data_IF_971697050635
#
_entry.id   IF_971697050635
#
_cell.length_a   1.000
_cell.length_b   1.000
_cell.length_c   1.000
_cell.angle_alpha   90.00
_cell.angle_beta   90.00
_cell.angle_gamma   90.00
#
_symmetry.space_group_name_H-M   'P 1'
#
loop_
_entity.id
_entity.type
_entity.pdbx_description
1 polymer ?
#
# COMPACT_ATOMS: atom_id res chain seq x y z
N UNK A 1 -54.57 35.17 47.91
CA UNK A 1 -53.12 35.09 48.26
C UNK A 1 -52.15 34.70 46.91
N UNK A 2 -51.51 36.13 46.51
CA UNK A 2 -50.77 36.64 44.93
C UNK A 2 -49.27 35.99 45.77
N UNK A 3 -48.95 35.10 45.80
CA UNK A 3 -47.12 34.93 45.64
C UNK A 3 -46.28 35.78 45.07
N UNK A 4 -45.94 36.80 45.74
CA UNK A 4 -45.01 37.48 45.22
C UNK A 4 -44.04 37.30 44.71
N UNK A 5 -43.93 36.70 43.72
CA UNK A 5 -42.57 36.05 42.57
C UNK A 5 -41.62 36.85 42.37
N UNK A 6 -41.43 38.13 42.65
CA UNK A 6 -40.39 39.19 42.58
C UNK A 6 -39.32 39.04 43.91
N UNK A 7 -40.04 39.48 45.03
CA UNK A 7 -39.27 38.64 46.65
C UNK A 7 -38.73 37.29 46.36
N UNK A 8 -39.56 36.41 45.93
CA UNK A 8 -38.63 35.14 45.88
C UNK A 8 -37.34 34.72 45.05
N UNK A 9 -37.63 35.72 43.96
CA UNK A 9 -36.82 36.08 42.90
C UNK A 9 -35.46 36.52 43.37
N UNK A 10 -35.35 37.81 44.08
CA UNK A 10 -34.25 38.46 44.65
C UNK A 10 -33.91 37.38 45.81
N UNK A 11 -34.52 36.65 46.94
CA UNK A 11 -34.05 35.86 47.85
C UNK A 11 -33.23 35.01 47.06
N UNK A 12 -33.53 34.28 46.12
CA UNK A 12 -33.01 32.82 44.95
C UNK A 12 -31.48 33.31 44.51
N UNK A 13 -31.75 34.68 43.92
CA UNK A 13 -30.34 35.29 43.28
C UNK A 13 -29.25 35.80 44.39
N UNK A 14 -29.71 35.95 45.95
CA UNK A 14 -28.97 36.06 47.09
C UNK A 14 -28.18 34.81 47.61
N UNK A 15 -28.82 33.76 46.85
CA UNK A 15 -28.07 32.37 47.57
C UNK A 15 -27.26 32.06 47.08
N UNK A 16 -26.15 32.14 47.92
CA UNK A 16 -24.70 30.91 47.54
C UNK A 16 -24.98 29.86 47.09
N UNK A 17 -25.59 28.80 47.56
CA UNK A 17 -25.75 27.35 46.96
C UNK A 17 -26.50 27.45 45.58
N UNK A 18 -27.12 28.60 45.44
CA UNK A 18 -28.07 28.36 43.97
C UNK A 18 -27.08 28.74 43.21
N UNK A 19 -26.32 29.84 43.26
CA UNK A 19 -25.60 30.93 42.48
C UNK A 19 -24.49 29.57 42.02
N UNK A 20 -23.98 28.35 43.35
CA UNK A 20 -22.53 27.71 42.67
C UNK A 20 -23.36 26.50 42.30
N UNK A 21 -24.81 25.88 42.41
CA UNK A 21 -25.20 25.17 41.70
C UNK A 21 -25.08 25.04 40.17
N UNK A 22 -25.59 26.46 40.10
CA UNK A 22 -25.76 27.02 38.25
C UNK A 22 -24.56 26.93 37.68
N UNK A 23 -23.13 27.30 38.67
CA UNK A 23 -21.82 27.70 38.06
C UNK A 23 -21.82 25.76 37.86
N UNK A 24 -21.75 25.03 38.59
CA UNK A 24 -21.79 23.62 38.19
C UNK A 24 -22.69 22.85 37.54
N UNK A 25 -23.83 23.23 36.95
CA UNK A 25 -24.43 22.78 35.64
C UNK A 25 -23.64 23.69 34.64
N UNK A 26 -23.62 24.92 34.86
CA UNK A 26 -22.61 25.46 33.56
C UNK A 26 -21.17 24.47 33.45
N UNK A 27 -20.70 24.71 34.19
CA UNK A 27 -18.95 23.77 34.09
C UNK A 27 -19.34 22.17 33.32
N UNK A 28 -20.30 21.46 33.79
CA UNK A 28 -20.65 20.48 33.91
C UNK A 28 -21.58 20.43 32.16
N UNK A 29 -22.29 21.02 31.85
CA UNK A 29 -22.52 21.42 30.46
C UNK A 29 -21.82 21.36 29.40
N UNK A 30 -20.30 22.55 29.83
CA UNK A 30 -19.57 22.67 28.88
C UNK A 30 -18.27 21.48 28.83
N UNK A 31 -18.23 21.15 29.87
CA UNK A 31 -17.47 19.34 29.81
C UNK A 31 -17.70 18.59 28.62
N UNK A 32 -19.31 18.45 28.88
CA UNK A 32 -20.63 17.38 27.75
C UNK A 32 -20.19 17.87 26.40
N UNK A 33 -19.84 18.96 26.44
CA UNK A 33 -20.26 19.60 24.84
C UNK A 33 -18.52 19.59 24.21
N UNK A 34 -17.47 19.97 24.92
CA UNK A 34 -16.10 19.48 24.99
C UNK A 34 -15.50 18.16 24.19
N UNK A 35 -16.23 17.60 25.43
CA UNK A 35 -16.24 16.23 25.46
C UNK A 35 -16.65 15.22 23.98
N UNK A 36 -18.33 16.20 23.55
CA UNK A 36 -18.69 15.29 22.35
C UNK A 36 -18.18 15.83 20.96
N UNK A 37 -17.62 17.63 21.16
CA UNK A 37 -16.88 17.96 20.14
C UNK A 37 -15.22 17.15 19.92
N UNK A 38 -14.47 16.49 20.88
CA UNK A 38 -13.45 16.15 20.70
C UNK A 38 -13.64 14.46 20.31
N UNK A 39 -14.76 13.70 20.23
CA UNK A 39 -15.46 12.67 19.86
C UNK A 39 -15.51 13.09 18.60
N UNK A 40 -16.06 14.23 18.10
CA UNK A 40 -16.18 13.58 16.36
C UNK A 40 -14.88 14.40 15.78
N UNK A 41 -14.12 15.19 16.17
CA UNK A 41 -12.96 15.23 16.10
C UNK A 41 -11.65 14.32 15.76
N UNK A 42 -11.77 12.97 16.90
CA UNK A 42 -11.65 11.90 17.29
C UNK A 42 -12.07 10.98 16.05
N UNK A 43 -13.42 10.93 15.87
CA UNK A 43 -13.85 10.16 14.53
C UNK A 43 -13.57 10.60 13.06
N UNK A 44 -13.69 11.69 12.91
CA UNK A 44 -12.87 12.00 11.75
C UNK A 44 -11.48 11.82 11.38
N UNK A 45 -11.31 12.26 12.24
CA UNK A 45 -9.65 11.66 12.21
C UNK A 45 -9.17 9.86 11.95
N UNK A 46 -9.86 9.41 12.51
CA UNK A 46 -9.83 7.56 12.80
C UNK A 46 -10.45 7.93 11.18
N UNK A 47 -11.08 7.87 10.86
CA UNK A 47 -12.23 8.10 9.49
C UNK A 47 -11.05 8.43 8.21
N UNK A 48 -10.20 9.00 8.46
CA UNK A 48 -9.22 9.65 7.47
C UNK A 48 -7.91 9.66 7.84
N UNK A 49 -7.34 10.28 8.50
CA UNK A 49 -5.76 10.18 8.72
C UNK A 49 -5.49 9.34 9.26
N UNK A 50 -6.16 8.61 10.48
CA UNK A 50 -5.59 7.84 11.56
C UNK A 50 -5.74 6.50 10.37
N UNK A 51 -7.34 6.63 9.23
CA UNK A 51 -7.02 5.05 8.96
C UNK A 51 -5.82 4.87 8.34
N UNK A 52 -5.33 5.77 7.36
CA UNK A 52 -4.45 5.60 6.22
C UNK A 52 -2.98 5.48 7.16
N UNK A 53 -2.84 5.80 8.39
CA UNK A 53 -1.48 5.61 9.14
C UNK A 53 -1.68 4.35 9.83
N UNK A 54 -2.95 3.78 9.92
CA UNK A 54 -3.22 2.40 10.82
C UNK A 54 -2.45 1.33 9.24
N UNK A 55 -3.25 1.56 8.07
CA UNK A 55 -2.84 0.66 6.87
C UNK A 55 -1.63 1.05 6.65
N UNK A 56 -1.05 2.01 6.70
CA UNK A 56 0.69 1.63 6.61
C UNK A 56 1.35 0.43 7.54
N UNK A 57 1.16 0.75 8.72
CA UNK A 57 1.44 0.54 9.62
C UNK A 57 1.08 -1.35 9.66
N UNK A 58 -0.29 -1.40 9.50
CA UNK A 58 -0.38 -3.06 8.87
C UNK A 58 0.17 -3.58 7.96
N UNK A 59 0.48 -2.48 6.69
CA UNK A 59 1.27 -3.07 5.64
C UNK A 59 2.98 -3.58 5.71
N UNK A 60 3.39 -2.74 6.86
CA UNK A 60 4.99 -2.78 7.60
C UNK A 60 4.71 -4.20 7.79
N UNK A 61 4.07 -4.70 8.62
CA UNK A 61 4.06 -5.64 9.43
C UNK A 61 3.87 -7.20 8.39
N UNK A 62 3.60 -7.05 6.64
CA UNK A 62 3.74 -7.82 6.20
C UNK A 62 5.09 -8.57 6.06
N UNK A 63 4.84 -10.36 5.85
CA UNK A 63 6.27 -10.98 5.82
C UNK A 63 5.76 -11.92 5.02
N UNK A 64 6.53 -12.52 3.67
CA UNK A 64 6.47 -13.46 2.90
C UNK A 64 6.79 -14.87 3.83
N UNK A 65 6.19 -15.94 3.79
CA UNK A 65 6.78 -17.21 4.39
C UNK A 65 5.98 -17.31 5.72
N UNK A 66 5.14 -16.75 5.85
CA UNK A 66 3.81 -16.84 6.89
C UNK A 66 2.65 -17.36 6.12
N UNK A 67 1.87 -17.93 6.99
CA UNK A 67 -0.01 -18.30 6.61
C UNK A 67 -1.05 -17.09 6.25
N UNK A 68 -1.10 -17.55 5.21
CA UNK A 68 -2.27 -16.22 4.29
C UNK A 68 -3.28 -16.25 5.07
N UNK A 69 -3.53 -16.95 6.61
CA UNK A 69 -4.69 -16.46 7.34
C UNK A 69 -4.41 -15.10 8.26
N UNK A 70 -2.56 -14.82 8.34
CA UNK A 70 -1.97 -13.97 9.09
C UNK A 70 -2.89 -12.46 8.23
N UNK A 71 -2.60 -12.36 6.66
CA UNK A 71 -3.03 -11.37 5.84
C UNK A 71 -4.48 -11.25 6.09
N UNK A 72 -5.30 -12.32 5.99
CA UNK A 72 -6.54 -12.17 6.31
C UNK A 72 -7.42 -11.40 7.59
N UNK A 73 -6.88 -11.85 9.02
CA UNK A 73 -6.89 -10.87 10.22
C UNK A 73 -6.74 -9.52 10.00
N UNK A 74 -5.51 -9.32 8.97
CA UNK A 74 -5.08 -7.71 9.46
C UNK A 74 -5.90 -7.18 8.09
N UNK A 75 -6.68 -7.12 7.25
CA UNK A 75 -6.99 -6.95 5.38
C UNK A 75 -8.44 -7.22 5.51
N UNK A 76 -8.86 -8.35 6.02
CA UNK A 76 -10.43 -9.03 5.84
C UNK A 76 -10.21 -10.52 5.14
N UNK A 77 -11.43 -10.60 4.18
CA UNK A 77 -11.73 -11.87 3.05
C UNK A 77 -10.43 -11.13 2.10
N UNK A 78 -10.43 -11.95 1.27
CA UNK A 78 -9.60 -11.48 -0.40
C UNK A 78 -11.35 -11.66 -0.90
N UNK A 79 -11.35 -10.40 -1.78
CA UNK A 79 -12.39 -10.47 -2.63
C UNK A 79 -12.00 -11.33 -3.95
N UNK A 80 -10.93 -11.66 -4.26
CA UNK A 80 -10.47 -12.99 -5.75
C UNK A 80 -9.44 -13.93 -4.69
N UNK A 81 -9.81 -14.83 -5.76
CA UNK A 81 -8.86 -16.41 -5.40
C UNK A 81 -8.23 -17.03 -6.32
N UNK A 82 -7.88 -16.97 -7.02
CA UNK A 82 -7.56 -17.84 -8.67
C UNK A 82 -6.36 -18.79 -8.10
N UNK A 83 -6.72 -19.93 -8.58
CA UNK A 83 -5.65 -20.92 -8.46
C UNK A 83 -5.29 -21.06 -9.65
N UNK A 84 -3.78 -21.22 -9.30
CA UNK A 84 -3.19 -21.30 -10.85
C UNK A 84 -3.03 -22.85 -11.13
N UNK A 85 -3.69 -23.87 -11.59
CA UNK A 85 -3.60 -25.47 -11.38
C UNK A 85 -2.24 -26.05 -11.87
N UNK A 86 -1.49 -24.76 -13.06
CA UNK A 86 -0.23 -25.41 -13.63
C UNK A 86 0.81 -25.34 -12.77
N UNK A 87 1.21 -24.68 -12.00
CA UNK A 87 2.01 -24.19 -10.99
C UNK A 87 1.93 -24.51 -9.42
N UNK A 88 0.75 -24.97 -9.27
CA UNK A 88 0.10 -24.98 -8.14
C UNK A 88 0.24 -24.56 -6.67
N UNK A 89 -0.33 -22.92 -7.52
CA UNK A 89 -0.14 -21.72 -6.62
C UNK A 89 -1.35 -21.20 -6.52
N UNK A 90 -1.86 -20.58 -5.75
CA UNK A 90 -3.12 -19.91 -5.09
C UNK A 90 -2.89 -18.19 -4.84
N UNK A 91 -3.50 -17.19 -5.80
CA UNK A 91 -3.59 -15.68 -5.73
C UNK A 91 -4.54 -15.39 -4.78
N UNK A 92 -4.42 -14.85 -4.35
CA UNK A 92 -5.28 -13.91 -3.47
C UNK A 92 -5.40 -12.44 -3.49
N UNK A 93 -6.39 -11.54 -3.65
CA UNK A 93 -6.07 -10.23 -4.03
C UNK A 93 -7.37 -10.05 -3.22
N UNK A 94 -6.75 -8.99 -2.09
CA UNK A 94 -7.36 -8.38 -1.24
C UNK A 94 -7.61 -6.45 -2.11
N UNK A 95 -8.74 -5.91 -1.62
CA UNK A 95 -8.89 -4.41 -1.98
C UNK A 95 -9.38 -3.75 -1.08
N UNK A 96 -8.13 -2.53 -1.22
CA UNK A 96 -8.57 -1.37 -0.05
C UNK A 96 -8.62 -0.16 -1.32
N UNK A 97 -9.57 0.95 -0.42
CA UNK A 97 -9.63 2.22 -1.23
C UNK A 97 -8.20 2.13 -1.78
N UNK A 98 -7.45 2.63 -0.63
CA UNK A 98 -6.06 2.90 -1.02
C UNK A 98 -5.46 2.33 -1.90
N UNK A 99 -4.93 0.80 -1.92
CA UNK A 99 -4.30 -0.12 -2.74
C UNK A 99 -4.96 -1.28 -2.14
N UNK A 100 -4.29 -2.06 -3.54
CA UNK A 100 -4.52 -3.44 -3.60
C UNK A 100 -3.04 -4.25 -3.21
N UNK A 101 -3.82 -5.18 -2.66
CA UNK A 101 -2.83 -6.55 -1.72
C UNK A 101 -3.04 -7.80 -2.34
N UNK A 102 -1.90 -8.10 -3.05
CA UNK A 102 -1.61 -9.59 -3.61
C UNK A 102 -0.84 -10.51 -3.26
N UNK A 103 -1.60 -11.97 -2.66
CA UNK A 103 -0.69 -12.41 -2.12
C UNK A 103 -0.85 -13.73 -3.08
N UNK A 104 0.54 -14.58 -3.23
CA UNK A 104 1.01 -15.94 -4.12
C UNK A 104 1.31 -16.61 -2.76
N UNK A 105 0.36 -17.83 -3.09
CA UNK A 105 0.82 -18.96 -1.98
C UNK A 105 1.40 -20.17 -2.33
N UNK A 106 1.64 -20.91 -1.73
CA UNK A 106 1.73 -22.56 -2.31
C UNK A 106 0.43 -23.24 -1.62
N UNK A 107 0.85 -24.74 -1.72
CA UNK A 107 -0.96 -25.27 -1.52
C UNK A 107 -1.15 -25.74 -0.24
N UNK A 108 -0.18 -25.33 0.32
CA UNK A 108 -0.15 -25.10 2.14
C UNK A 108 -0.44 -24.10 3.25
N UNK A 109 -1.12 -23.12 2.05
CA UNK A 109 -0.92 -21.38 2.75
C UNK A 109 -0.09 -20.71 3.13
N UNK A 110 1.32 -21.02 2.62
CA UNK A 110 2.18 -20.36 2.75
C UNK A 110 2.54 -19.22 1.53
N UNK A 111 2.31 -17.69 1.96
CA UNK A 111 2.52 -17.09 1.01
C UNK A 111 4.01 -16.94 0.93
N UNK A 112 4.64 -16.83 -0.49
CA UNK A 112 5.33 -17.12 -1.06
C UNK A 112 5.70 -15.64 -1.65
N UNK A 113 5.07 -15.12 -2.03
CA UNK A 113 5.49 -13.81 -2.84
C UNK A 113 4.29 -12.45 -2.06
N UNK A 114 4.17 -11.28 -1.95
CA UNK A 114 2.88 -10.56 -1.60
C UNK A 114 3.43 -9.65 -2.38
N UNK A 115 2.61 -8.20 -2.67
CA UNK A 115 2.78 -7.17 -3.48
C UNK A 115 1.69 -6.05 -2.99
N UNK A 116 2.55 -4.85 -3.14
CA UNK A 116 1.49 -3.96 -2.55
C UNK A 116 1.43 -2.58 -3.85
N UNK A 117 0.38 -2.33 -4.38
CA UNK A 117 0.12 -0.98 -5.25
C UNK A 117 -0.73 -0.51 -5.19
N UNK A 118 -0.40 1.16 -4.92
CA UNK A 118 -0.83 2.12 -4.67
C UNK A 118 -1.95 2.29 -5.80
N UNK A 119 -3.38 2.79 -4.73
CA UNK A 119 -4.26 3.68 -5.69
C UNK A 119 -5.06 4.86 -5.81
N UNK A 120 -4.19 5.70 -4.97
CA UNK A 120 -4.47 7.21 -4.75
C UNK A 120 -2.85 7.79 -4.31
N UNK A 121 -2.86 8.85 -5.08
CA UNK A 121 -2.04 9.38 -5.33
C UNK A 121 -1.40 10.23 -3.92
N UNK A 122 -2.34 10.59 -2.48
CA UNK A 122 -1.76 10.71 -1.06
C UNK A 122 -1.72 9.20 -0.49
N UNK A 123 -1.83 8.18 -0.75
CA UNK A 123 -1.40 7.20 0.00
C UNK A 123 -0.41 6.13 -1.02
N UNK A 124 0.97 6.79 0.05
CA UNK A 124 2.73 6.19 -0.47
C UNK A 124 3.02 5.44 0.96
N UNK A 125 2.97 4.24 1.11
CA UNK A 125 3.77 3.20 1.86
C UNK A 125 4.70 3.23 1.55
N UNK A 126 5.99 3.10 2.30
CA UNK A 126 7.01 3.31 2.40
C UNK A 126 7.94 1.66 2.47
N UNK A 127 8.71 1.52 2.09
CA UNK A 127 9.46 0.34 1.84
C UNK A 127 11.53 0.63 1.70
N UNK A 128 12.37 0.43 2.93
CA UNK A 128 13.21 0.78 3.40
C UNK A 128 14.53 -0.42 3.38
N UNK A 129 14.90 -0.14 2.25
CA UNK A 129 16.15 -1.06 2.13
C UNK A 129 17.70 -0.74 2.53
N UNK A 130 18.48 -1.92 2.93
CA UNK A 130 19.55 -1.54 3.56
C UNK A 130 20.19 -1.89 5.03
N UNK A 131 20.83 -1.61 5.11
CA UNK A 131 22.01 -0.73 4.68
C UNK A 131 23.25 -1.94 4.07
N UNK A 132 22.34 -2.64 2.95
CA UNK A 132 23.15 -4.21 1.76
C UNK A 132 22.94 -3.14 0.49
N UNK A 133 23.05 -1.99 0.38
CA UNK A 133 23.26 -1.48 -1.15
C UNK A 133 24.46 -1.18 -1.58
N UNK A 134 24.94 -0.99 -2.81
CA UNK A 134 26.27 -0.53 -3.08
C UNK A 134 26.88 0.46 -2.35
N UNK A 135 26.52 1.22 -1.67
CA UNK A 135 26.98 2.33 -0.52
C UNK A 135 26.58 2.16 0.51
N UNK A 136 26.27 1.02 1.34
CA UNK A 136 25.64 0.77 2.43
C UNK A 136 24.96 1.49 2.76
N UNK A 137 24.08 2.50 1.90
CA UNK A 137 22.71 3.07 2.47
C UNK A 137 21.78 2.54 2.84
N UNK A 138 21.34 3.32 3.67
CA UNK A 138 19.56 3.25 3.51
C UNK A 138 18.26 4.00 1.98
N UNK A 139 17.97 2.87 1.55
CA UNK A 139 17.08 3.45 0.32
C UNK A 139 15.81 3.41 0.52
N UNK A 140 14.43 4.49 0.81
CA UNK A 140 13.15 4.33 1.05
C UNK A 140 12.93 4.24 -0.33
N UNK A 141 11.96 3.55 -0.30
CA UNK A 141 11.17 3.85 -1.66
C UNK A 141 9.76 4.13 -1.39
N UNK A 142 9.10 5.24 -1.60
CA UNK A 142 7.95 5.58 -1.40
C UNK A 142 7.07 5.03 -2.51
N UNK A 143 5.89 4.56 -3.01
CA UNK A 143 4.75 4.25 -3.88
C UNK A 143 4.24 5.50 -4.38
N UNK A 144 4.41 5.55 -5.44
CA UNK A 144 3.62 6.94 -6.15
C UNK A 144 4.39 8.25 -6.16
N UNK A 145 5.60 8.05 -5.59
CA UNK A 145 6.44 9.54 -5.97
C UNK A 145 7.51 9.35 -5.91
N UNK A 146 8.24 7.73 -5.81
CA UNK A 146 9.97 7.37 -6.12
C UNK A 146 9.93 7.03 -7.60
N UNK A 147 10.74 7.53 -8.54
CA UNK A 147 11.33 7.05 -9.41
C UNK A 147 12.02 5.82 -9.46
N UNK A 148 12.24 5.10 -11.18
CA UNK A 148 13.33 3.91 -11.30
C UNK A 148 14.27 4.63 -10.78
N UNK A 149 15.21 5.87 -11.57
CA UNK A 149 16.35 6.40 -11.48
C UNK A 149 16.50 6.64 -9.86
N UNK A 150 16.03 6.68 -9.14
CA UNK A 150 15.99 6.74 -7.65
C UNK A 150 16.41 5.47 -7.26
N UNK A 151 16.90 4.28 -7.82
CA UNK A 151 16.97 3.03 -7.13
C UNK A 151 18.90 2.53 -7.30
N UNK A 152 19.49 4.16 -8.26
CA UNK A 152 20.65 3.54 -8.92
C UNK A 152 21.25 3.28 -7.86
N UNK A 153 20.82 3.66 -6.43
CA UNK A 153 21.84 3.50 -5.12
C UNK A 153 21.77 2.01 -4.91
N UNK A 154 20.70 1.20 -5.45
CA UNK A 154 20.66 -0.38 -5.02
C UNK A 154 21.42 -1.47 -5.83
N UNK A 155 21.89 -0.58 -6.57
CA UNK A 155 22.48 -0.74 -7.90
C UNK A 155 22.51 -0.73 -9.53
N UNK A 156 22.58 -2.29 -10.24
CA UNK A 156 21.61 -2.31 -11.86
C UNK A 156 20.67 -3.66 -10.92
N UNK A 157 20.07 -3.86 -11.37
CA UNK A 157 18.98 -4.67 -11.39
C UNK A 157 18.87 -6.04 -11.79
N UNK A 158 19.18 -7.18 -11.15
CA UNK A 158 19.28 -8.58 -11.63
C UNK A 158 18.37 -9.06 -12.98
N UNK A 159 17.66 -8.43 -13.70
CA UNK A 159 16.24 -8.49 -14.15
C UNK A 159 15.26 -7.17 -14.34
N UNK A 160 15.12 -6.71 -15.62
CA UNK A 160 14.30 -5.96 -16.04
C UNK A 160 13.00 -6.49 -17.06
N UNK A 161 11.66 -6.46 -16.77
CA UNK A 161 10.85 -6.55 -17.42
C UNK A 161 10.03 -5.59 -17.84
N UNK A 162 9.26 -5.96 -19.27
CA UNK A 162 8.71 -4.93 -19.53
C UNK A 162 7.71 -5.38 -20.88
N UNK A 163 6.63 -5.30 -20.89
CA UNK A 163 5.40 -5.61 -22.04
C UNK A 163 4.37 -4.46 -21.76
N UNK A 164 4.52 -4.46 -23.51
CA UNK A 164 3.07 -3.63 -24.10
C UNK A 164 2.41 -4.46 -25.08
N UNK A 165 1.10 -4.31 -24.24
CA UNK A 165 -0.29 -5.03 -25.39
C UNK A 165 -0.94 -3.33 -25.53
N UNK A 166 -2.02 -4.03 -26.56
CA UNK A 166 -2.95 -3.32 -27.44
C UNK A 166 -3.48 -1.79 -26.43
N UNK A 167 -3.35 -2.43 -25.11
CA UNK A 167 -4.47 -1.14 -24.19
C UNK A 167 -3.41 -1.36 -22.70
N UNK A 168 -2.44 -2.31 -22.75
CA UNK A 168 -2.39 -2.83 -21.72
C UNK A 168 -0.57 -2.36 -21.42
N UNK A 169 0.36 -2.23 -20.26
CA UNK A 169 1.73 -1.88 -20.21
C UNK A 169 1.89 -2.36 -18.58
N UNK A 170 3.00 -2.89 -18.71
CA UNK A 170 3.89 -3.46 -17.56
C UNK A 170 5.41 -3.02 -17.86
N UNK A 171 6.03 -2.24 -16.36
CA UNK A 171 7.39 -2.55 -16.62
C UNK A 171 7.87 -2.62 -14.87
N UNK A 172 8.66 -3.64 -14.61
CA UNK A 172 9.38 -3.64 -13.42
C UNK A 172 10.93 -4.10 -13.55
N UNK A 173 11.67 -4.20 -12.41
CA UNK A 173 13.05 -4.13 -11.82
C UNK A 173 13.33 -5.28 -10.76
N UNK A 174 13.73 -6.16 -11.15
CA UNK A 174 14.45 -7.01 -10.10
C UNK A 174 15.54 -6.58 -9.12
N UNK A 175 15.57 -6.75 -7.86
CA UNK A 175 16.44 -6.83 -6.49
C UNK A 175 16.82 -7.66 -5.71
N UNK A 176 17.87 -8.43 -5.60
CA UNK A 176 18.06 -9.39 -5.14
C UNK A 176 19.63 -9.15 -4.34
N UNK A 177 19.39 -9.37 -2.80
CA UNK A 177 20.32 -8.60 -2.08
C UNK A 177 20.75 -9.51 -1.11
N UNK A 178 20.38 -11.06 -1.43
CA UNK A 178 21.48 -12.19 -0.53
C UNK A 178 21.11 -12.26 1.00
N UNK A 179 22.62 -12.81 1.23
CA UNK A 179 22.50 -13.00 3.00
C UNK A 179 22.36 -11.85 3.85
N UNK A 180 22.36 -10.45 3.43
CA UNK A 180 21.99 -9.50 4.10
C UNK A 180 20.50 -9.23 3.61
N UNK A 181 19.95 -9.06 2.37
CA UNK A 181 18.54 -9.14 2.20
C UNK A 181 17.76 -10.52 2.44
N UNK A 182 18.45 -11.78 3.61
CA UNK A 182 17.19 -12.56 3.86
C UNK A 182 16.99 -13.43 3.03
N UNK A 183 18.15 -13.79 1.66
CA UNK A 183 17.34 -14.39 0.80
C UNK A 183 16.29 -14.34 -0.13
N UNK A 184 15.80 -12.76 0.08
CA UNK A 184 14.43 -12.50 -0.89
C UNK A 184 14.90 -11.21 -2.10
N UNK A 185 14.26 -11.28 -3.41
CA UNK A 185 14.24 -10.64 -4.34
C UNK A 185 12.61 -9.29 -4.11
N UNK A 186 13.35 -8.19 -4.48
CA UNK A 186 12.32 -7.31 -4.40
C UNK A 186 11.93 -6.94 -5.53
N UNK A 187 11.13 -6.75 -6.26
CA UNK A 187 10.27 -5.90 -7.47
C UNK A 187 9.60 -4.79 -7.01
N UNK A 188 10.32 -3.96 -7.70
CA UNK A 188 9.68 -2.98 -8.08
C UNK A 188 8.81 -2.22 -9.36
N UNK A 189 7.94 -1.96 -9.40
CA UNK A 189 6.76 -2.10 -10.60
C UNK A 189 6.37 -0.91 -11.15
N UNK A 190 5.63 -0.15 -12.46
CA UNK A 190 4.32 0.13 -12.66
C UNK A 190 3.58 -0.88 -13.63
N UNK A 191 2.55 -0.78 -12.03
CA UNK A 191 1.30 -1.41 -12.76
C UNK A 191 0.03 -0.61 -12.79
N UNK A 192 -0.37 -1.04 -14.57
CA UNK A 192 -1.27 0.04 -14.72
C UNK A 192 -2.45 -0.03 -13.88
N UNK A 193 -2.91 -0.80 -13.11
CA UNK A 193 -4.05 -0.99 -11.86
C UNK A 193 -4.27 -0.09 -11.16
N UNK A 194 -2.55 0.49 -10.84
CA UNK A 194 -2.65 1.18 -9.87
C UNK A 194 -2.02 2.61 -10.15
N UNK A 195 -2.31 3.84 -9.46
CA UNK A 195 -2.07 5.08 -9.70
C UNK A 195 -0.70 5.40 -10.25
N UNK A 196 -1.03 6.34 -11.44
CA UNK A 196 0.13 6.71 -11.93
C UNK A 196 -0.21 8.01 -12.52
N UNK A 197 0.90 9.00 -12.25
CA UNK A 197 0.93 10.15 -13.17
C UNK A 197 0.81 10.61 -14.57
N UNK A 198 -0.15 10.68 -14.95
CA UNK A 198 -0.35 10.58 -16.59
C UNK A 198 0.23 11.57 -17.39
N UNK A 199 1.06 12.43 -16.60
CA UNK A 199 2.01 13.45 -17.52
C UNK A 199 2.92 12.76 -18.24
N UNK A 200 3.73 11.50 -17.61
CA UNK A 200 4.11 10.65 -18.43
C UNK A 200 3.43 10.14 -19.56
N UNK A 201 4.25 11.12 -20.87
CA UNK A 201 3.90 9.95 -21.93
C UNK A 201 3.87 8.15 -21.98
N UNK A 202 3.08 7.53 -22.38
CA UNK A 202 3.50 5.99 -22.37
C UNK A 202 4.11 5.47 -23.59
N UNK A 203 5.81 5.83 -23.16
CA UNK A 203 6.56 5.17 -23.81
C UNK A 203 7.21 4.15 -23.42
N UNK A 204 7.02 2.97 -23.17
CA UNK A 204 7.46 1.58 -22.79
C UNK A 204 8.73 1.27 -23.37
N UNK A 205 10.18 1.25 -22.50
CA UNK A 205 11.21 0.98 -22.78
C UNK A 205 11.47 -0.39 -23.63
N UNK A 206 10.63 -0.51 -25.56
CA UNK A 206 11.89 -1.13 -25.90
C UNK A 206 11.24 -2.38 -26.14
N UNK A 207 11.86 -3.47 -27.27
CA UNK A 207 11.58 -4.57 -27.70
C UNK A 207 12.28 -5.49 -26.68
N UNK A 208 11.99 -6.69 -26.17
CA UNK A 208 12.86 -7.80 -24.91
C UNK A 208 13.96 -7.49 -25.37
N UNK A 209 14.43 -7.96 -26.75
CA UNK A 209 15.76 -7.64 -26.73
C UNK A 209 16.58 -6.48 -26.11
N UNK A 210 16.18 -5.63 -26.42
CA UNK A 210 16.24 -4.08 -25.77
C UNK A 210 16.40 -3.86 -24.37
N UNK A 211 15.69 -4.76 -23.72
CA UNK A 211 15.42 -4.28 -22.44
C UNK A 211 16.99 -4.50 -21.37
N UNK A 212 17.54 -3.58 -21.82
CA UNK A 212 18.91 -3.53 -20.81
C UNK A 212 19.30 -2.36 -19.96
N UNK A 213 20.31 -2.52 -18.52
CA UNK A 213 19.88 -0.84 -18.19
C UNK A 213 20.56 0.54 -18.90
N UNK A 214 21.68 0.19 -19.62
CA UNK A 214 22.33 0.94 -20.11
C UNK A 214 21.54 1.36 -21.35
N UNK A 215 20.11 1.11 -21.94
CA UNK A 215 19.58 1.43 -23.35
C UNK A 215 19.28 2.71 -22.77
N UNK A 216 19.11 3.89 -23.29
CA UNK A 216 18.87 5.05 -23.22
C UNK A 216 17.27 5.58 -23.22
N UNK A 217 16.87 4.51 -24.02
CA UNK A 217 15.13 4.63 -23.57
C UNK A 217 14.36 4.29 -22.22
N UNK A 218 15.50 2.92 -21.44
CA UNK A 218 15.19 2.49 -20.34
C UNK A 218 15.57 3.49 -19.49
N UNK A 219 16.57 4.23 -19.79
CA UNK A 219 17.05 5.12 -18.65
C UNK A 219 15.98 6.48 -18.79
N UNK A 220 15.88 6.83 -19.93
CA UNK A 220 14.92 7.43 -19.81
C UNK A 220 13.19 7.72 -19.32
N UNK A 221 13.10 6.20 -19.42
CA UNK A 221 11.78 5.79 -18.73
C UNK A 221 11.94 5.65 -17.34
N UNK A 222 12.82 5.23 -17.05
CA UNK A 222 13.48 5.23 -15.53
C UNK A 222 13.37 6.95 -14.71
N UNK A 223 13.74 7.91 -15.71
CA UNK A 223 13.59 9.11 -15.33
C UNK A 223 12.64 9.82 -15.06
N UNK A 224 11.32 9.23 -15.89
CA UNK A 224 9.91 10.17 -15.70
C UNK A 224 8.80 8.80 -15.04
N UNK A 225 9.20 7.91 -14.74
CA UNK A 225 8.24 6.86 -14.39
C UNK A 225 8.56 6.44 -12.99
N UNK A 226 7.36 6.60 -12.04
CA UNK A 226 6.99 6.46 -10.93
C UNK A 226 7.02 4.94 -10.53
N UNK A 227 7.45 4.59 -9.20
CA UNK A 227 7.15 3.16 -9.04
C UNK A 227 5.85 3.06 -8.29
N UNK A 228 5.14 2.31 -8.42
CA UNK A 228 3.62 2.59 -7.81
C UNK A 228 3.37 1.05 -7.58
N UNK A 229 3.78 -0.42 -7.42
CA UNK A 229 3.76 -1.38 -6.99
C UNK A 229 5.14 -1.79 -6.41
N UNK A 230 5.15 -2.40 -5.61
CA UNK A 230 6.50 -3.46 -5.00
C UNK A 230 6.04 -4.96 -4.69
N UNK A 231 7.11 -5.78 -4.67
CA UNK A 231 6.60 -7.23 -4.49
C UNK A 231 8.07 -7.41 -3.73
N UNK A 232 7.79 -8.76 -2.75
CA UNK A 232 8.71 -8.75 -1.97
C UNK A 232 8.52 -10.62 -2.07
N UNK A 233 9.77 -11.80 -2.11
CA UNK A 233 9.55 -13.20 -2.10
C UNK A 233 9.78 -13.60 -0.53
N UNK A 234 9.09 -15.00 -0.33
CA UNK A 234 9.82 -15.58 0.90
C UNK A 234 11.06 -15.74 0.24
N UNK A 235 12.16 -16.21 1.37
CA UNK A 235 13.43 -16.66 1.32
C UNK A 235 13.28 -17.70 -0.02
N UNK A 236 14.79 -17.54 -0.15
CA UNK A 236 14.60 -18.95 -1.52
C UNK A 236 13.36 -18.98 -2.60
N UNK A 237 12.73 -18.06 -2.72
CA UNK A 237 12.05 -17.77 -3.67
C UNK A 237 11.59 -16.97 -4.82
N UNK A 238 12.40 -17.21 -5.74
CA UNK A 238 12.33 -16.57 -7.14
C UNK A 238 11.40 -16.30 -8.10
N UNK A 239 11.58 -15.47 -9.10
CA UNK A 239 10.60 -15.11 -9.87
C UNK A 239 10.05 -16.45 -10.98
N UNK A 240 11.02 -17.46 -11.38
CA UNK A 240 10.73 -18.53 -12.02
C UNK A 240 10.16 -19.83 -11.09
N UNK A 241 9.79 -19.42 -9.27
CA UNK A 241 9.11 -20.36 -8.84
C UNK A 241 7.83 -19.83 -8.71
N UNK A 242 7.69 -18.45 -8.92
CA UNK A 242 6.27 -18.10 -8.96
C UNK A 242 5.91 -17.95 -10.16
N UNK A 243 6.34 -18.33 -11.52
CA UNK A 243 6.39 -17.91 -12.97
C UNK A 243 5.52 -16.70 -13.21
N UNK A 244 6.49 -15.97 -12.79
CA UNK A 244 6.22 -14.44 -12.73
C UNK A 244 6.37 -14.31 -14.48
N UNK A 245 4.85 -13.61 -15.31
CA UNK A 245 4.91 -12.78 -16.40
C UNK A 245 6.19 -12.14 -16.20
N UNK A 246 6.40 -11.86 -17.57
CA UNK A 246 7.64 -11.45 -18.17
C UNK A 246 8.95 -12.07 -18.01
N UNK A 247 9.17 -13.20 -17.12
CA UNK A 247 10.24 -13.60 -16.74
C UNK A 247 10.62 -15.04 -17.88
N UNK A 248 9.01 -15.76 -18.02
CA UNK A 248 9.06 -17.27 -18.84
C UNK A 248 9.14 -16.94 -20.60
N UNK A 249 10.04 -17.18 -21.21
CA UNK A 249 9.87 -17.20 -22.57
C UNK A 249 9.06 -17.93 -22.90
N UNK A 250 8.56 -18.57 -22.15
CA UNK A 250 7.28 -19.72 -22.61
C UNK A 250 5.88 -19.47 -22.02
N UNK A 251 5.14 -19.07 -23.30
CA UNK A 251 3.70 -18.34 -22.91
C UNK A 251 3.26 -17.50 -21.79
N UNK A 252 3.39 -16.01 -22.50
CA UNK A 252 2.47 -14.85 -21.82
C UNK A 252 0.85 -15.25 -21.23
N UNK A 253 0.87 -16.29 -21.03
CA UNK A 253 -0.46 -17.14 -20.43
C UNK A 253 -0.50 -18.08 -19.68
N UNK A 254 0.06 -17.67 -18.45
CA UNK A 254 -0.68 -18.10 -17.14
C UNK A 254 0.19 -17.94 -15.95
N UNK A 255 1.18 -17.05 -15.61
CA UNK A 255 2.02 -16.51 -15.05
C UNK A 255 1.04 -15.58 -14.05
N UNK A 256 1.74 -14.94 -12.71
CA UNK A 256 1.31 -13.71 -11.91
C UNK A 256 2.18 -12.77 -12.08
N UNK A 257 1.45 -11.57 -12.69
CA UNK A 257 1.84 -10.32 -12.66
C UNK A 257 2.29 -9.52 -11.10
N UNK A 258 3.56 -8.75 -11.37
CA UNK A 258 3.65 -8.05 -9.97
C UNK A 258 2.42 -6.77 -10.15
N UNK A 259 1.93 -7.43 -8.58
CA UNK A 259 0.92 -6.66 -8.19
C UNK A 259 -0.81 -7.51 -9.13
N UNK A 260 -1.59 -7.11 -8.68
CA UNK A 260 -3.44 -7.86 -9.83
C UNK A 260 -3.19 -6.95 -11.08
N UNK A 261 -4.08 -8.25 -11.78
CA UNK A 261 -4.34 -8.50 -13.14
C UNK A 261 -4.80 -6.92 -13.56
N UNK A 262 -5.34 -5.85 -13.58
CA UNK A 262 -5.66 -4.83 -14.59
C UNK A 262 -7.12 -4.99 -14.83
N UNK A 263 -7.49 -5.87 -15.84
CA UNK A 263 -8.68 -6.71 -16.44
C UNK A 263 -9.19 -6.95 -15.35
N UNK A 264 -8.89 -7.66 -14.25
CA UNK A 264 -9.21 -8.45 -13.23
C UNK A 264 -9.76 -7.45 -12.19
N UNK A 265 -9.01 -6.13 -11.87
CA UNK A 265 -9.60 -5.46 -10.67
C UNK A 265 -10.19 -4.12 -11.29
N UNK A 266 -10.41 -3.69 -12.44
CA UNK A 266 -10.17 -2.70 -13.05
C UNK A 266 -12.37 -2.37 -13.41
N UNK A 267 -13.05 -3.65 -13.20
CA UNK A 267 -14.40 -3.34 -12.91
C UNK A 267 -14.61 -3.18 -11.72
N UNK A 268 -13.70 -2.93 -11.09
CA UNK A 268 -14.67 -2.35 -9.05
C UNK A 268 -14.33 -0.43 -9.32
N UNK A 269 -15.18 -0.05 -9.27
CA UNK A 269 -15.39 1.50 -8.74
C UNK A 269 -14.19 2.17 -7.56
#
# INVERSE_FOLDING_TARGET
MQLDFSAFVETIKKSSPVIAFGIGLFLISSLITISQGIKIIHEYYTNTLGYKTKLIKNIELLYAGVNIDYFKQNFGAPLFVNHNLKINRIEYIFINKYFYLQAITDEVDTVLAYSITTRESDFNPSIELGPYTNENKIVNIKLGITHFSDLKDLGNPGNIFSFVGAHDFFYGEEYYFGNPGKYQSFYFATNESGYFDTKDEFGLPVEEKDIQIDNPRVQKFRGSQIINTYMITAPLTDAKDLFLNGFSNVNFFGGFYIGPNSSQVRVIP
#
